data_IF_431820042371
#
_entry.id   IF_431820042371
#
_cell.length_a   1.000
_cell.length_b   1.000
_cell.length_c   1.000
_cell.angle_alpha   90.00
_cell.angle_beta   90.00
_cell.angle_gamma   90.00
#
_symmetry.space_group_name_H-M   'P 1'
#
loop_
_entity.id
_entity.type
_entity.pdbx_description
1 polymer ?
#
# COMPACT_ATOMS: atom_id res chain seq x y z
N UNK A 1 -10.98 4.34 -2.88
CA UNK A 1 -10.83 5.50 -2.83
C UNK A 1 -9.31 5.60 -4.14
N UNK A 2 -9.68 6.21 -5.04
CA UNK A 2 -8.84 6.45 -6.00
C UNK A 2 -8.16 7.65 -5.90
N UNK A 3 -6.53 7.62 -6.00
CA UNK A 3 -5.90 8.67 -5.75
C UNK A 3 -5.60 9.52 -4.47
N UNK A 4 -5.88 8.46 -3.32
CA UNK A 4 -5.90 8.87 -1.97
C UNK A 4 -4.18 9.41 -1.51
N UNK A 5 -3.57 10.17 -1.14
CA UNK A 5 -2.65 10.22 -0.25
C UNK A 5 -2.58 10.09 0.94
N UNK A 6 -1.64 8.98 1.10
CA UNK A 6 -1.01 8.27 2.21
C UNK A 6 0.34 8.23 3.07
N UNK A 7 1.17 9.29 2.47
CA UNK A 7 2.61 9.16 2.45
C UNK A 7 2.91 9.37 3.41
N UNK A 8 3.84 9.23 4.55
CA UNK A 8 4.77 9.16 5.39
C UNK A 8 3.88 8.60 6.24
N UNK A 9 2.58 7.85 6.33
CA UNK A 9 1.54 7.32 7.29
C UNK A 9 2.09 5.91 8.00
N UNK A 10 1.39 6.11 9.34
CA UNK A 10 1.66 4.56 9.71
C UNK A 10 0.24 3.99 9.78
N UNK A 11 0.68 2.99 9.04
CA UNK A 11 -0.57 2.18 8.38
C UNK A 11 -0.66 0.68 9.45
N UNK A 12 0.48 0.48 10.37
CA UNK A 12 0.70 -0.76 11.52
C UNK A 12 -0.85 -1.50 11.21
N UNK A 13 -0.60 -2.74 10.81
CA UNK A 13 -2.40 -3.49 11.01
C UNK A 13 -2.89 -3.04 10.47
N UNK A 14 -3.09 -2.07 9.51
CA UNK A 14 -4.10 -1.89 8.80
C UNK A 14 -4.69 -2.76 8.11
N UNK A 15 -6.18 -2.62 7.84
CA UNK A 15 -7.17 -3.69 6.75
C UNK A 15 -7.28 -2.72 5.67
N UNK A 16 -6.89 -3.30 4.74
CA UNK A 16 -6.56 -2.20 3.27
C UNK A 16 -7.46 -3.51 2.01
N UNK A 17 -7.89 -4.70 2.56
CA UNK A 17 -8.23 -5.79 1.96
C UNK A 17 -9.84 -5.07 1.20
N UNK A 18 -9.42 -5.31 -0.16
CA UNK A 18 -10.60 -5.18 -1.12
C UNK A 18 -10.77 -3.19 -1.88
N UNK A 19 -9.64 -2.75 -1.15
CA UNK A 19 -9.73 -1.38 -1.57
C UNK A 19 -9.31 -1.02 -2.52
N UNK A 20 -9.80 -0.30 -2.89
CA UNK A 20 -9.79 0.67 -4.55
C UNK A 20 -8.29 1.91 -4.05
N UNK A 21 -7.24 1.49 -4.14
CA UNK A 21 -5.93 1.95 -4.29
C UNK A 21 -5.45 2.82 -6.04
N UNK A 22 -6.04 2.61 -7.12
CA UNK A 22 -5.76 3.35 -8.02
C UNK A 22 -4.59 4.32 -7.89
N UNK A 23 -3.35 4.84 -8.24
CA UNK A 23 -3.29 6.08 -8.04
C UNK A 23 -2.93 7.05 -6.45
N UNK A 24 -2.85 6.13 -5.49
CA UNK A 24 -2.70 6.54 -4.30
C UNK A 24 -1.16 6.68 -3.94
N UNK A 25 -1.02 7.75 -3.27
CA UNK A 25 0.67 8.22 -3.04
C UNK A 25 0.63 7.49 -1.31
N UNK A 26 1.65 6.57 -1.52
CA UNK A 26 1.75 5.22 -0.45
C UNK A 26 3.36 5.74 -0.14
N UNK A 27 4.07 6.74 -0.76
CA UNK A 27 5.73 6.96 -0.79
C UNK A 27 6.17 6.98 1.04
N UNK A 28 7.12 6.36 1.31
CA UNK A 28 7.49 6.54 2.68
C UNK A 28 6.28 5.66 3.83
N UNK A 29 5.54 5.24 3.71
CA UNK A 29 4.31 4.25 4.14
C UNK A 29 4.74 3.81 4.89
N UNK A 30 5.17 3.29 6.75
CA UNK A 30 4.86 2.08 7.79
C UNK A 30 3.97 1.37 7.48
N UNK A 31 4.28 -0.01 6.56
CA UNK A 31 3.06 -0.69 6.36
C UNK A 31 3.55 -2.54 6.50
N UNK A 32 3.62 -2.13 8.08
CA UNK A 32 4.19 -3.67 8.79
C UNK A 32 2.67 -3.97 9.11
N UNK A 33 2.63 -5.52 8.68
CA UNK A 33 1.02 -6.41 8.75
C UNK A 33 -0.11 -5.41 8.36
N UNK A 34 0.12 -4.66 7.42
CA UNK A 34 -0.94 -4.00 6.47
C UNK A 34 -1.69 -5.57 5.74
N UNK A 35 -2.83 -5.88 5.55
CA UNK A 35 -3.95 -6.02 5.05
C UNK A 35 -3.96 -5.64 3.33
N UNK A 36 -3.50 -6.18 2.27
CA UNK A 36 -3.41 -5.88 1.09
C UNK A 36 -4.34 -6.72 0.39
N UNK A 37 -4.72 -7.91 0.43
CA UNK A 37 -5.57 -8.66 0.06
C UNK A 37 -6.89 -8.43 -1.00
N UNK A 38 -6.67 -8.51 -2.29
CA UNK A 38 -7.62 -7.90 -3.49
C UNK A 38 -7.31 -6.53 -3.58
N UNK A 39 -6.47 -5.88 -2.78
CA UNK A 39 -7.00 -4.33 -3.15
C UNK A 39 -6.10 -4.02 -4.48
N UNK A 40 -6.67 -3.04 -5.03
CA UNK A 40 -6.50 -2.32 -6.55
C UNK A 40 -5.13 -1.19 -6.74
N UNK A 41 -4.04 -1.78 -6.73
CA UNK A 41 -2.77 -0.82 -6.63
C UNK A 41 -2.16 -0.79 -8.27
N UNK A 42 -3.05 -0.47 -8.89
CA UNK A 42 -2.51 0.15 -9.90
C UNK A 42 -2.50 1.50 -10.31
N UNK A 43 -0.98 1.49 -10.79
CA UNK A 43 -0.44 3.15 -10.50
C UNK A 43 -0.36 3.74 -9.48
N UNK A 44 -0.61 2.86 -8.24
CA UNK A 44 0.08 3.48 -7.10
C UNK A 44 1.64 3.62 -6.36
N UNK A 45 1.82 4.58 -6.03
CA UNK A 45 3.35 5.04 -5.91
C UNK A 45 3.75 4.41 -4.43
N UNK A 46 4.41 3.59 -4.13
CA UNK A 46 4.59 2.79 -2.91
C UNK A 46 6.75 2.86 -2.85
N UNK A 47 7.11 4.30 -3.61
CA UNK A 47 8.41 4.36 -2.98
C UNK A 47 8.85 4.31 -1.78
N UNK A 48 9.76 4.21 -1.15
CA UNK A 48 10.39 4.18 0.23
C UNK A 48 9.16 3.73 1.29
N UNK A 49 8.64 2.78 1.13
CA UNK A 49 7.47 2.51 1.67
C UNK A 49 8.07 1.21 2.47
N UNK A 50 7.32 1.11 3.95
CA UNK A 50 8.75 0.62 4.75
C UNK A 50 8.11 -0.62 5.33
N UNK A 51 7.66 -2.05 4.61
CA UNK A 51 7.70 -2.90 4.86
C UNK A 51 8.43 -3.97 5.68
N UNK A 52 9.06 -4.21 6.46
CA UNK A 52 9.97 -5.08 7.52
C UNK A 52 9.02 -6.52 7.18
N UNK A 53 8.50 -6.87 6.65
CA UNK A 53 8.05 -8.11 6.10
C UNK A 53 8.15 -8.65 4.61
N UNK A 54 8.33 -9.36 3.66
CA UNK A 54 8.88 -9.74 2.25
C UNK A 54 7.50 -9.24 1.54
N UNK A 55 7.56 -8.63 0.81
CA UNK A 55 6.68 -8.24 -0.27
C UNK A 55 6.29 -9.00 -1.55
N UNK A 56 6.61 -10.57 -1.19
CA UNK A 56 6.80 -11.21 -2.94
C UNK A 56 5.49 -11.91 -3.40
N UNK A 57 4.51 -11.28 -2.98
CA UNK A 57 3.35 -11.54 -3.51
C UNK A 57 2.56 -10.64 -4.34
N UNK A 58 3.14 -9.26 -4.82
CA UNK A 58 2.78 -8.11 -5.72
C UNK A 58 3.56 -8.28 -7.04
N UNK A 59 2.72 -9.15 -7.83
CA UNK A 59 3.94 -8.89 -9.40
C UNK A 59 3.60 -7.76 -9.83
N UNK A 60 5.01 -6.99 -10.15
CA UNK A 60 4.78 -5.55 -10.80
C UNK A 60 4.34 -5.88 -12.41
N UNK A 61 4.15 -4.58 -12.99
CA UNK A 61 3.58 -3.42 -12.24
C UNK A 61 2.02 -2.98 -12.66
#
# INVERSE_FOLDING_TARGET
MSNINLADSNLLCADLSHTNLTGADLSGAEMLSVDLTGANLTGADWTDAVSKINITQVSSP
#
